data_IF_304675852417
#
_entry.id   IF_304675852417
#
_cell.length_a   1.000
_cell.length_b   1.000
_cell.length_c   1.000
_cell.angle_alpha   90.00
_cell.angle_beta   90.00
_cell.angle_gamma   90.00
#
_symmetry.space_group_name_H-M   'P 1'
#
loop_
_entity.id
_entity.type
_entity.pdbx_description
1 polymer ?
#
# COMPACT_ATOMS: atom_id res chain seq x y z
N UNK A 1 -1.00 -3.10 12.74
CA UNK A 1 -0.16 -2.86 11.85
C UNK A 1 0.54 -2.40 10.97
N UNK A 2 -0.66 -2.16 9.64
CA UNK A 2 0.02 -1.00 8.89
C UNK A 2 0.51 0.38 9.27
N UNK A 3 -0.42 1.12 9.93
CA UNK A 3 -0.29 2.43 10.42
C UNK A 3 1.07 2.10 11.33
N UNK A 4 1.66 1.95 11.82
CA UNK A 4 2.95 1.38 13.16
C UNK A 4 3.77 0.83 11.94
N UNK A 5 3.59 0.73 10.83
CA UNK A 5 4.61 0.38 9.77
C UNK A 5 5.25 1.79 9.30
N UNK A 6 3.60 2.75 8.78
CA UNK A 6 4.21 3.77 7.73
C UNK A 6 4.43 4.54 8.80
N UNK A 7 4.29 4.85 10.49
CA UNK A 7 4.88 6.22 11.07
C UNK A 7 5.80 5.41 11.30
N UNK A 8 6.80 4.61 11.00
CA UNK A 8 8.43 4.15 11.53
C UNK A 8 8.74 4.75 9.69
N UNK A 9 8.39 4.71 9.03
CA UNK A 9 8.84 5.36 7.16
C UNK A 9 9.58 6.17 7.23
N UNK A 10 10.28 6.76 6.65
CA UNK A 10 10.76 8.37 6.33
C UNK A 10 9.62 9.18 5.68
N UNK A 11 10.13 9.97 5.88
CA UNK A 11 9.14 10.92 4.60
C UNK A 11 8.61 10.75 3.19
N UNK A 12 9.77 10.28 2.67
CA UNK A 12 9.92 10.12 1.23
C UNK A 12 9.16 9.03 0.92
N UNK A 13 9.77 7.58 2.10
CA UNK A 13 8.84 6.60 1.86
C UNK A 13 7.14 6.91 2.02
N UNK A 14 6.59 7.54 2.72
CA UNK A 14 5.31 7.84 2.89
C UNK A 14 4.96 8.55 1.64
N UNK A 15 5.53 9.40 1.18
CA UNK A 15 5.07 10.37 -0.29
C UNK A 15 5.58 9.02 -1.55
N UNK A 16 5.80 7.94 -0.94
CA UNK A 16 5.88 6.96 -2.48
C UNK A 16 4.68 6.16 -1.77
N UNK A 17 4.29 5.84 -0.63
CA UNK A 17 3.07 5.55 -0.31
C UNK A 17 1.93 5.93 -0.89
N UNK A 18 1.80 7.11 -0.65
CA UNK A 18 0.47 8.19 -1.40
C UNK A 18 0.77 8.03 -2.82
N UNK A 19 1.80 8.11 -3.29
CA UNK A 19 1.80 7.89 -5.04
C UNK A 19 1.25 7.04 -5.06
N UNK A 20 1.79 5.53 -4.73
CA UNK A 20 1.60 4.21 -4.64
C UNK A 20 0.00 3.64 -4.89
N UNK A 21 -0.65 4.39 -4.06
CA UNK A 21 -2.15 4.53 -3.79
C UNK A 21 -3.17 5.40 -4.66
N UNK A 22 -2.34 6.77 -4.51
CA UNK A 22 -3.37 7.46 -5.29
C UNK A 22 -3.15 8.04 -6.54
N UNK A 23 -1.95 7.91 -7.00
CA UNK A 23 -1.23 8.67 -7.94
C UNK A 23 -0.48 9.77 -7.84
N UNK A 24 -0.79 10.26 -7.00
CA UNK A 24 -0.70 11.39 -6.47
C UNK A 24 0.44 11.54 -5.30
N UNK A 25 1.90 11.99 -5.47
CA UNK A 25 2.65 12.51 -4.37
C UNK A 25 3.09 13.08 -3.50
N UNK A 26 1.44 13.70 -3.54
CA UNK A 26 1.30 15.11 -2.95
C UNK A 26 -0.13 14.98 -2.14
N UNK A 27 -0.39 15.34 -1.21
CA UNK A 27 -1.63 15.18 -0.30
C UNK A 27 -2.75 16.05 -0.69
N UNK A 28 -4.09 15.91 -0.85
CA UNK A 28 -5.06 16.51 -1.42
C UNK A 28 -5.06 17.94 -0.39
N UNK A 29 -5.23 18.83 -1.37
CA UNK A 29 -4.95 20.48 -0.84
C UNK A 29 -5.86 20.44 0.47
N UNK A 30 -7.00 20.33 0.26
CA UNK A 30 -8.17 20.60 1.41
C UNK A 30 -8.06 19.25 2.88
N UNK A 31 -7.26 18.43 2.69
CA UNK A 31 -6.74 16.98 3.15
C UNK A 31 -7.96 15.91 2.79
N UNK A 32 -7.20 14.54 3.42
CA UNK A 32 -7.87 13.48 3.09
C UNK A 32 -8.82 12.84 3.16
N UNK A 33 -10.06 13.42 3.76
CA UNK A 33 -11.27 13.69 3.83
C UNK A 33 -12.17 14.09 2.39
N UNK A 34 -11.18 14.20 1.41
CA UNK A 34 -11.74 14.93 0.40
C UNK A 34 -11.35 14.59 -0.68
N UNK A 35 -11.06 13.12 -0.54
CA UNK A 35 -10.53 12.12 -1.43
C UNK A 35 -11.73 11.43 -2.57
N UNK A 36 -11.73 11.69 -3.45
CA UNK A 36 -12.83 10.78 -3.87
C UNK A 36 -12.26 9.81 -4.99
N UNK A 37 -12.29 8.21 -4.63
CA UNK A 37 -13.07 8.03 -3.36
C UNK A 37 -12.49 7.99 -2.18
N UNK A 38 -12.61 7.65 -1.16
CA UNK A 38 -12.06 7.92 -0.27
C UNK A 38 -10.65 6.93 -0.13
N UNK A 39 -9.78 6.99 0.82
CA UNK A 39 -8.58 6.28 0.72
C UNK A 39 -9.13 4.74 1.46
N UNK A 40 -8.72 3.50 0.73
CA UNK A 40 -9.39 2.21 1.45
C UNK A 40 -8.44 1.49 1.27
N UNK A 41 -8.55 0.56 2.65
CA UNK A 41 -7.40 -0.80 2.85
C UNK A 41 -7.91 -1.78 3.10
N UNK A 42 -7.79 -2.53 2.01
CA UNK A 42 -8.29 -4.14 2.05
C UNK A 42 -7.44 -5.23 2.21
N UNK A 43 -7.73 -5.76 3.00
CA UNK A 43 -6.78 -7.68 3.33
C UNK A 43 -7.60 -8.25 2.31
N UNK A 44 -6.69 -9.07 0.89
CA UNK A 44 -7.29 -9.79 -0.10
C UNK A 44 -7.83 -11.19 0.65
N UNK A 45 -8.96 -11.38 0.38
CA UNK A 45 -9.20 -13.22 0.90
C UNK A 45 -8.84 -13.95 0.11
N UNK A 46 -8.72 -14.97 1.00
CA UNK A 46 -8.13 -16.73 0.80
C UNK A 46 -7.51 -16.89 2.01
N UNK A 47 -7.54 -18.20 1.81
CA UNK A 47 -6.43 -18.49 3.17
C UNK A 47 -4.93 -17.89 2.72
N UNK A 48 -4.49 -18.24 4.05
CA UNK A 48 -3.27 -17.54 4.74
C UNK A 48 -2.55 -18.88 4.40
N UNK A 49 -2.16 -19.04 2.81
CA UNK A 49 -1.31 -20.15 1.96
C UNK A 49 0.18 -20.08 1.94
N UNK A 50 1.48 -20.25 1.91
CA UNK A 50 2.66 -19.98 1.65
C UNK A 50 2.81 -19.00 0.69
N UNK A 51 2.28 -19.64 -0.71
CA UNK A 51 2.35 -18.66 -1.85
C UNK A 51 1.46 -17.38 -1.69
N UNK A 52 0.13 -17.34 -0.61
CA UNK A 52 -0.55 -15.85 -0.64
C UNK A 52 0.02 -14.84 -0.14
N UNK A 53 0.97 -15.71 0.92
CA UNK A 53 1.83 -14.79 2.10
C UNK A 53 3.53 -14.33 1.32
N UNK A 54 3.52 -14.67 0.28
CA UNK A 54 4.91 -14.46 -0.44
C UNK A 54 4.19 -12.93 -1.72
N UNK A 55 3.22 -13.01 -1.98
CA UNK A 55 1.93 -11.71 -3.06
C UNK A 55 2.63 -10.59 -2.23
N UNK A 56 3.06 -9.54 -3.09
CA UNK A 56 3.22 -8.08 -2.78
C UNK A 56 1.91 -7.35 -2.79
N UNK A 57 2.01 -6.46 -1.78
CA UNK A 57 0.47 -5.83 -2.04
C UNK A 57 0.27 -5.36 -2.91
N UNK A 58 -0.50 -5.15 -3.30
CA UNK A 58 -1.35 -4.07 -5.15
C UNK A 58 -2.14 -2.89 -4.43
N UNK A 59 -2.18 -2.07 -5.71
CA UNK A 59 -3.19 -0.92 -5.25
C UNK A 59 -4.07 -0.55 -6.75
N UNK A 60 -5.10 -0.38 -6.86
CA UNK A 60 -5.73 0.33 -7.43
C UNK A 60 -6.16 1.67 -7.40
N UNK A 61 -5.51 2.88 -8.20
CA UNK A 61 -5.42 4.10 -7.83
C UNK A 61 -6.28 5.17 -8.25
N UNK A 62 -7.07 4.57 -9.49
CA UNK A 62 -8.49 4.85 -9.71
C UNK A 62 -9.60 4.90 -8.49
N UNK A 63 -8.74 3.93 -7.42
CA UNK A 63 -9.84 3.76 -6.09
C UNK A 63 -9.82 3.92 -4.82
N UNK A 64 -8.31 4.88 -5.19
CA UNK A 64 -7.42 4.96 -4.02
C UNK A 64 -7.43 3.65 -2.92
N UNK A 65 -7.07 2.61 -3.51
CA UNK A 65 -7.10 0.80 -3.15
C UNK A 65 -5.67 0.98 -2.60
N UNK A 66 -6.02 0.12 -1.50
CA UNK A 66 -4.38 -0.51 -1.30
C UNK A 66 -4.84 -1.46 -0.26
N UNK A 67 -4.12 -2.71 -1.45
CA UNK A 67 -4.84 -4.11 -1.14
C UNK A 67 -3.63 -5.15 -0.73
N UNK A 68 -3.53 -5.78 0.75
CA UNK A 68 -2.67 -6.89 1.19
C UNK A 68 -3.06 -8.11 1.62
N UNK A 69 -1.90 -8.93 1.04
CA UNK A 69 -2.09 -10.19 1.31
C UNK A 69 -2.08 -10.49 2.67
N UNK A 70 -2.29 -11.92 3.00
CA UNK A 70 -3.03 -12.23 4.61
C UNK A 70 -1.47 -12.35 5.54
N UNK A 71 -0.54 -11.05 5.11
CA UNK A 71 0.45 -10.63 5.94
C UNK A 71 0.27 -11.43 7.59
N UNK A 72 1.48 -12.34 8.14
CA UNK A 72 1.35 -12.69 9.72
C UNK A 72 2.23 -11.70 10.47
N UNK A 73 2.59 -10.74 9.78
CA UNK A 73 3.69 -9.72 10.86
C UNK A 73 4.03 -8.81 10.55
N UNK A 74 4.14 -8.04 11.13
CA UNK A 74 4.66 -6.24 10.82
C UNK A 74 6.19 -6.25 9.95
N UNK A 75 6.97 -7.14 10.26
CA UNK A 75 8.02 -7.10 9.30
C UNK A 75 7.88 -7.97 8.17
N UNK A 76 7.53 -8.89 8.32
CA UNK A 76 6.47 -9.52 6.43
C UNK A 76 6.20 -8.03 5.67
N UNK A 77 4.95 -7.18 6.68
CA UNK A 77 4.29 -5.76 5.63
C UNK A 77 5.28 -5.06 5.29
N UNK A 78 6.04 -4.88 6.55
CA UNK A 78 7.00 -3.80 5.97
C UNK A 78 8.11 -4.12 5.29
N UNK A 79 9.17 -5.12 4.92
CA UNK A 79 9.75 -5.29 3.85
C UNK A 79 8.68 -5.33 2.69
N UNK A 80 7.74 -6.29 2.83
CA UNK A 80 7.12 -6.13 0.69
C UNK A 80 6.41 -4.81 0.52
N UNK A 81 5.64 -3.70 1.25
CA UNK A 81 5.55 -2.40 1.03
C UNK A 81 6.38 -1.83 0.76
N UNK A 82 7.36 -2.31 1.47
CA UNK A 82 9.14 -1.23 0.70
C UNK A 82 9.34 -1.55 -0.61
N UNK A 83 9.23 -2.66 -0.34
CA UNK A 83 9.75 -3.47 -2.39
C UNK A 83 8.89 -3.20 -3.06
N UNK A 84 8.05 -3.02 -2.58
CA UNK A 84 6.85 -2.90 -3.77
C UNK A 84 6.58 -0.98 -4.40
N UNK A 85 6.89 -0.27 -2.94
CA UNK A 85 6.57 0.62 -3.22
C UNK A 85 8.18 2.16 -3.87
N UNK A 86 8.97 0.98 -3.78
CA UNK A 86 10.79 1.58 -4.50
C UNK A 86 10.60 0.57 -5.31
N UNK A 87 9.92 -0.02 -6.56
CA UNK A 87 10.20 -0.98 -7.30
C UNK A 87 10.32 -0.90 -8.20
N UNK A 88 9.66 0.78 -8.52
CA UNK A 88 9.34 1.81 -9.47
C UNK A 88 8.00 1.16 -10.53
N UNK A 89 7.72 0.09 -10.43
CA UNK A 89 7.00 -0.52 -11.54
C UNK A 89 5.27 -0.15 -11.18
N UNK A 90 5.44 1.40 -12.07
CA UNK A 90 3.72 1.65 -12.13
C UNK A 90 3.59 0.40 -13.58
N UNK A 91 2.48 -0.20 -13.32
CA UNK A 91 2.05 -1.02 -14.05
C UNK A 91 2.49 -2.84 -14.46
N UNK A 92 3.55 -3.41 -14.10
CA UNK A 92 3.91 -4.48 -14.36
C UNK A 92 3.54 -5.64 -13.56
N UNK A 93 2.89 -6.63 -13.42
CA UNK A 93 2.33 -7.82 -13.03
C UNK A 93 0.50 -7.46 -12.95
N UNK A 94 0.37 -7.65 -13.92
CA UNK A 94 -1.12 -8.09 -13.79
C UNK A 94 -1.09 -8.99 -14.88
#
# INVERSE_FOLDING_TARGET
MFWEVVKNFSLENQRKILKFVTGCSRGPLLGFKYLEPLFCIQRAGGNASDEALDRLPTSATCMNLLKFPPYRSKGQMERKLLYAINADAGFDLS
#
